data_IF_511405002907
#
_entry.id   IF_511405002907
#
_cell.length_a   1.000
_cell.length_b   1.000
_cell.length_c   1.000
_cell.angle_alpha   90.00
_cell.angle_beta   90.00
_cell.angle_gamma   90.00
#
_symmetry.space_group_name_H-M   'P 1'
#
loop_
_entity.id
_entity.type
_entity.pdbx_description
1 polymer ?
#
# COMPACT_ATOMS: atom_id res chain seq x y z
N UNK A 1 -13.95 -82.27 -13.32
CA UNK A 1 -13.06 -81.95 -12.08
C UNK A 1 -12.50 -80.48 -12.46
N UNK A 2 -12.11 -79.97 -13.51
CA UNK A 2 -11.99 -78.72 -14.00
C UNK A 2 -13.50 -77.59 -13.90
N UNK A 3 -14.14 -77.93 -13.65
CA UNK A 3 -15.21 -77.04 -13.95
C UNK A 3 -15.87 -76.75 -12.11
N UNK A 4 -15.36 -77.03 -11.40
CA UNK A 4 -15.32 -76.55 -9.77
C UNK A 4 -14.07 -75.67 -9.46
N UNK A 5 -13.21 -75.86 -10.02
CA UNK A 5 -11.81 -74.96 -9.93
C UNK A 5 -12.28 -73.49 -10.44
N UNK A 6 -12.87 -74.02 -11.62
CA UNK A 6 -13.53 -72.28 -12.90
C UNK A 6 -14.06 -71.09 -11.56
N UNK A 7 -15.00 -71.99 -11.01
CA UNK A 7 -15.84 -71.20 -10.09
C UNK A 7 -15.53 -70.88 -8.82
N UNK A 8 -14.47 -71.39 -8.74
CA UNK A 8 -13.64 -71.06 -6.86
C UNK A 8 -12.61 -69.77 -7.43
N UNK A 9 -11.16 -70.05 -8.50
CA UNK A 9 -10.68 -68.89 -9.32
C UNK A 9 -11.79 -67.30 -9.85
N UNK A 10 -12.76 -67.99 -9.88
CA UNK A 10 -13.53 -66.42 -10.22
C UNK A 10 -14.03 -66.16 -9.19
N UNK A 11 -14.99 -66.91 -8.21
CA UNK A 11 -14.89 -66.24 -6.51
C UNK A 11 -13.32 -65.45 -6.14
N UNK A 12 -12.37 -66.64 -6.08
CA UNK A 12 -10.74 -65.58 -6.01
C UNK A 12 -10.56 -64.23 -6.73
N UNK A 13 -10.65 -64.20 -7.75
CA UNK A 13 -10.64 -62.90 -8.62
C UNK A 13 -11.47 -62.06 -7.88
N UNK A 14 -12.56 -62.02 -7.84
CA UNK A 14 -13.64 -60.99 -7.61
C UNK A 14 -13.30 -60.24 -6.27
N UNK A 15 -12.98 -61.25 -5.55
CA UNK A 15 -12.61 -60.71 -4.22
C UNK A 15 -11.38 -59.97 -4.16
N UNK A 16 -10.54 -60.10 -4.78
CA UNK A 16 -9.05 -59.44 -5.24
C UNK A 16 -9.30 -57.96 -5.91
N UNK A 17 -10.09 -58.26 -6.97
CA UNK A 17 -10.88 -57.31 -7.85
C UNK A 17 -11.27 -55.99 -6.92
N UNK A 18 -12.02 -56.41 -6.00
CA UNK A 18 -12.79 -55.56 -4.79
C UNK A 18 -12.00 -55.44 -4.09
N UNK A 19 -10.72 -55.88 -3.41
CA UNK A 19 -9.83 -55.00 -2.81
C UNK A 19 -9.00 -54.46 -3.45
N UNK A 20 -8.49 -54.68 -4.43
CA UNK A 20 -7.62 -53.63 -5.62
C UNK A 20 -8.40 -52.30 -5.29
N UNK A 21 -10.03 -52.75 -5.64
CA UNK A 21 -10.54 -51.25 -6.51
C UNK A 21 -10.80 -50.25 -4.86
N UNK A 22 -11.10 -51.27 -3.69
CA UNK A 22 -11.44 -50.42 -2.55
C UNK A 22 -10.10 -49.30 -2.73
N UNK A 23 -8.75 -50.00 -2.61
CA UNK A 23 -7.60 -49.79 -2.10
C UNK A 23 -7.15 -48.71 -2.98
N UNK A 24 -7.38 -48.60 -4.61
CA UNK A 24 -7.07 -47.71 -5.33
C UNK A 24 -7.90 -46.35 -5.18
N UNK A 25 -9.84 -45.90 -4.86
CA UNK A 25 -10.53 -45.52 -4.05
C UNK A 25 -10.18 -45.10 -2.69
N UNK A 26 -9.63 -45.64 -1.95
CA UNK A 26 -8.80 -44.60 -0.73
C UNK A 26 -7.65 -43.79 -1.08
N UNK A 27 -6.87 -44.17 -1.95
CA UNK A 27 -5.48 -43.89 -2.53
C UNK A 27 -5.51 -42.46 -3.37
N UNK A 28 -6.75 -42.68 -4.17
CA UNK A 28 -7.41 -41.23 -4.59
C UNK A 28 -7.86 -40.51 -3.62
N UNK A 29 -8.25 -40.79 -2.50
CA UNK A 29 -9.11 -39.65 -1.56
C UNK A 29 -8.16 -39.20 -0.59
N UNK A 30 -6.75 -40.07 -0.01
CA UNK A 30 -5.60 -39.77 0.60
C UNK A 30 -4.84 -38.48 -0.35
N UNK A 31 -4.92 -38.75 -1.74
CA UNK A 31 -4.48 -37.60 -2.77
C UNK A 31 -5.19 -36.34 -3.06
N UNK A 32 -6.63 -37.00 -3.25
CA UNK A 32 -7.20 -35.43 -3.04
C UNK A 32 -7.13 -34.33 -1.64
N UNK A 33 -7.05 -35.41 -0.86
CA UNK A 33 -6.98 -34.79 0.80
C UNK A 33 -5.55 -34.07 1.28
N UNK A 34 -4.78 -34.69 0.43
CA UNK A 34 -3.29 -33.93 0.28
C UNK A 34 -2.96 -32.84 -0.44
N UNK A 35 -3.46 -32.36 -1.76
CA UNK A 35 -3.84 -31.92 -2.32
C UNK A 35 -4.52 -30.39 -1.76
N UNK A 36 -6.06 -30.81 -1.11
CA UNK A 36 -6.95 -29.99 -0.28
C UNK A 36 -6.05 -29.50 0.96
N UNK A 37 -5.11 -30.19 1.99
CA UNK A 37 -3.82 -29.78 2.49
C UNK A 37 -3.14 -28.65 2.04
N UNK A 38 -2.49 -28.81 1.51
CA UNK A 38 -1.08 -28.54 0.35
C UNK A 38 -1.99 -27.11 -0.30
N UNK A 39 -3.73 -26.44 -0.37
CA UNK A 39 -4.29 -25.72 -1.16
C UNK A 39 -4.31 -24.39 0.21
N UNK A 40 -4.94 -25.46 1.08
CA UNK A 40 -5.15 -24.28 2.50
C UNK A 40 -4.43 -23.79 3.18
N UNK A 41 -2.94 -24.75 3.42
CA UNK A 41 -1.78 -24.28 3.94
C UNK A 41 -1.08 -23.10 3.04
N UNK A 42 -1.16 -22.91 1.11
CA UNK A 42 -0.72 -21.74 0.97
C UNK A 42 -1.52 -20.55 1.27
N UNK A 43 -2.92 -20.90 1.01
CA UNK A 43 -4.07 -19.81 1.83
C UNK A 43 -4.10 -19.18 2.56
N UNK A 44 -2.89 -19.72 4.22
CA UNK A 44 -2.85 -19.72 5.28
C UNK A 44 -1.88 -18.63 5.32
N UNK A 45 -0.91 -19.20 4.46
CA UNK A 45 0.26 -18.36 4.17
C UNK A 45 0.01 -17.23 3.87
N UNK A 46 -0.35 -16.70 3.11
CA UNK A 46 -0.87 -15.76 2.17
C UNK A 46 -1.72 -14.66 2.85
N UNK A 47 -2.34 -15.65 3.60
CA UNK A 47 -3.37 -14.60 4.41
C UNK A 47 -2.64 -14.06 6.07
N UNK A 48 -1.57 -14.91 6.53
CA UNK A 48 -0.88 -14.37 7.76
C UNK A 48 0.60 -13.55 6.81
N UNK A 49 0.80 -13.76 5.28
CA UNK A 49 1.36 -13.03 4.74
C UNK A 49 1.27 -11.38 4.74
N UNK A 50 -0.13 -10.86 4.18
CA UNK A 50 -1.33 -9.96 4.29
C UNK A 50 -1.11 -9.60 5.76
N UNK A 51 -1.90 -10.34 6.64
CA UNK A 51 -2.09 -9.35 7.75
C UNK A 51 -0.63 -9.40 8.67
N UNK A 52 0.57 -9.37 8.42
CA UNK A 52 1.72 -9.07 8.43
C UNK A 52 1.98 -8.14 8.13
N UNK A 53 1.64 -7.74 6.91
CA UNK A 53 1.80 -6.74 5.73
C UNK A 53 1.18 -5.70 6.64
N UNK A 54 -0.26 -5.94 6.49
CA UNK A 54 -1.02 -4.75 6.85
C UNK A 54 -1.05 -4.45 8.51
N UNK A 55 -0.33 -5.03 9.41
CA UNK A 55 -0.06 -5.01 11.24
C UNK A 55 0.97 -4.01 10.90
N UNK A 56 1.72 -4.14 10.10
CA UNK A 56 3.15 -3.13 9.87
C UNK A 56 2.68 -2.08 9.09
N UNK A 57 1.93 -1.70 8.65
CA UNK A 57 1.69 -0.41 7.86
C UNK A 57 0.68 0.30 8.50
N UNK A 58 -0.13 -0.35 9.00
CA UNK A 58 -1.82 0.52 9.94
C UNK A 58 -0.55 1.42 11.12
N UNK A 59 -0.03 1.54 11.56
CA UNK A 59 0.00 2.87 12.50
C UNK A 59 1.27 3.74 11.47
N UNK A 60 1.69 3.22 10.35
CA UNK A 60 1.81 3.93 9.49
C UNK A 60 1.32 5.26 9.17
N UNK A 61 0.43 4.84 8.20
CA UNK A 61 -1.09 5.35 7.93
C UNK A 61 -1.63 5.89 8.57
N UNK A 62 -1.90 5.55 9.85
CA UNK A 62 -3.06 6.11 11.24
C UNK A 62 -1.90 7.46 11.62
N UNK A 63 -0.77 7.51 11.51
CA UNK A 63 -0.10 8.92 11.88
C UNK A 63 -0.07 9.45 10.92
N UNK A 64 0.28 9.27 9.29
CA UNK A 64 0.26 10.08 8.16
C UNK A 64 -2.00 10.40 7.90
N UNK A 65 -2.61 9.92 8.24
CA UNK A 65 -4.07 10.35 8.23
C UNK A 65 -4.23 10.86 8.92
N UNK A 66 -3.36 11.56 10.34
CA UNK A 66 -3.62 12.38 11.78
C UNK A 66 -3.28 13.85 10.95
N UNK A 67 -2.84 14.09 9.96
CA UNK A 67 -2.41 15.27 9.67
C UNK A 67 -3.64 16.20 9.17
N UNK A 68 -3.63 17.20 9.56
CA UNK A 68 -4.22 18.23 9.39
C UNK A 68 -3.90 18.98 7.84
N UNK A 69 -5.43 19.50 7.04
CA UNK A 69 -4.76 19.93 5.67
C UNK A 69 -3.74 20.95 5.45
N UNK A 70 -3.75 21.32 6.78
CA UNK A 70 -3.30 22.95 6.87
C UNK A 70 -1.51 22.71 7.08
N UNK A 71 -1.41 21.82 7.79
CA UNK A 71 0.23 21.15 8.22
C UNK A 71 1.31 20.63 6.34
N UNK A 72 0.04 20.41 5.62
CA UNK A 72 0.43 20.35 3.86
C UNK A 72 1.26 21.63 3.49
N UNK A 73 0.90 22.74 4.09
CA UNK A 73 1.66 24.10 3.55
C UNK A 73 3.30 24.12 4.57
N UNK A 74 3.99 24.52 4.17
CA UNK A 74 5.23 24.71 4.59
C UNK A 74 5.30 25.67 6.09
N UNK A 75 4.15 26.78 5.63
CA UNK A 75 4.05 27.61 7.06
C UNK A 75 2.53 27.41 7.19
N UNK A 76 2.04 27.67 8.47
CA UNK A 76 0.52 27.95 8.99
C UNK A 76 0.79 29.56 9.51
N UNK A 77 -0.83 30.20 9.14
CA UNK A 77 -1.08 31.40 9.79
C UNK A 77 -1.83 30.88 11.12
N UNK A 78 -1.67 31.59 12.48
CA UNK A 78 -2.10 31.63 13.90
C UNK A 78 -3.84 31.70 13.90
N UNK A 79 -4.44 32.40 13.04
CA UNK A 79 -5.15 32.56 12.95
C UNK A 79 -6.45 32.11 11.65
N UNK A 80 -6.70 30.54 11.42
CA UNK A 80 -7.59 30.02 10.57
C UNK A 80 -8.07 30.28 8.98
N UNK A 81 -6.43 31.14 8.92
CA UNK A 81 -6.40 32.04 7.58
C UNK A 81 -5.89 30.92 6.30
N UNK A 82 -6.30 31.02 5.26
CA UNK A 82 -5.48 31.17 4.20
C UNK A 82 -4.05 31.27 3.82
N UNK A 83 -3.21 31.02 4.01
CA UNK A 83 -1.47 30.83 3.75
C UNK A 83 -1.78 32.04 2.51
N UNK A 84 -1.28 32.93 2.06
CA UNK A 84 -1.05 34.05 1.28
C UNK A 84 -0.63 33.09 0.34
N UNK A 85 -0.64 33.01 -1.26
CA UNK A 85 -0.09 32.92 -1.92
C UNK A 85 1.63 33.53 -2.15
N UNK A 86 2.52 33.07 -2.58
CA UNK A 86 3.84 33.42 -2.41
C UNK A 86 4.02 34.58 -3.14
N UNK A 87 4.37 35.82 -2.58
CA UNK A 87 3.57 37.03 -2.67
C UNK A 87 3.53 38.13 -1.97
N UNK A 88 2.37 37.46 -1.07
CA UNK A 88 1.68 38.61 0.26
C UNK A 88 2.76 37.85 1.88
N UNK A 89 3.53 38.64 1.59
CA UNK A 89 3.86 38.96 3.12
C UNK A 89 2.94 39.64 4.40
N UNK A 90 2.09 39.02 4.90
CA UNK A 90 1.37 40.17 5.94
C UNK A 90 1.95 39.73 7.18
N UNK A 91 2.92 41.49 7.08
CA UNK A 91 4.00 41.85 7.63
C UNK A 91 3.44 41.32 9.71
N UNK A 92 1.66 41.26 9.84
CA UNK A 92 1.28 41.46 10.96
C UNK A 92 0.89 40.05 11.80
N UNK A 93 0.91 39.09 10.70
CA UNK A 93 0.59 37.82 11.20
C UNK A 93 2.05 36.94 11.59
N UNK A 94 1.61 35.98 13.23
CA UNK A 94 2.88 35.08 13.35
C UNK A 94 2.95 33.70 12.54
N UNK A 95 3.84 33.51 11.79
CA UNK A 95 3.82 32.02 11.06
C UNK A 95 4.56 31.05 11.50
N UNK A 96 4.10 30.18 11.70
CA UNK A 96 4.27 28.96 12.62
C UNK A 96 4.42 27.92 11.37
N UNK A 97 5.89 27.27 11.66
CA UNK A 97 6.58 26.43 10.87
C UNK A 97 5.52 25.25 10.58
N UNK A 98 5.26 24.26 9.68
CA UNK A 98 4.56 23.42 9.67
C UNK A 98 5.65 22.25 10.06
N UNK A 99 4.97 21.15 11.29
CA UNK A 99 5.38 20.09 11.56
C UNK A 99 6.10 19.35 10.74
N UNK A 100 5.48 18.80 9.27
CA UNK A 100 6.43 18.78 7.88
C UNK A 100 7.41 19.17 7.71
N UNK A 101 8.04 20.38 7.77
CA UNK A 101 8.94 21.13 7.46
C UNK A 101 10.09 20.56 7.86
N UNK A 102 10.29 19.92 9.06
CA UNK A 102 11.77 19.92 9.73
C UNK A 102 12.25 17.91 8.65
N UNK A 103 11.29 17.86 7.78
CA UNK A 103 11.32 16.55 6.85
C UNK A 103 10.87 15.28 7.48
N UNK A 104 10.13 14.76 6.38
CA UNK A 104 9.92 13.46 6.53
C UNK A 104 10.16 12.02 7.23
N UNK A 105 8.82 11.44 8.07
CA UNK A 105 9.09 10.72 9.16
C UNK A 105 9.27 9.56 8.30
N UNK A 106 9.69 8.63 9.47
CA UNK A 106 10.09 7.15 9.01
C UNK A 106 9.54 6.64 7.89
N UNK A 107 9.89 5.76 7.08
CA UNK A 107 8.87 5.28 5.69
C UNK A 107 8.63 6.55 4.49
N UNK A 108 8.52 7.20 5.39
CA UNK A 108 8.15 8.58 4.13
C UNK A 108 9.27 9.56 3.50
N UNK A 109 9.02 9.94 2.07
CA UNK A 109 10.41 10.24 1.28
C UNK A 109 9.95 11.49 1.44
N UNK A 110 8.12 12.03 1.03
CA UNK A 110 7.87 13.41 0.36
C UNK A 110 6.48 13.28 1.23
N UNK A 111 6.23 14.13 0.95
CA UNK A 111 4.61 14.64 1.12
C UNK A 111 4.39 15.67 0.02
N UNK A 112 2.96 15.09 -0.63
CA UNK A 112 2.81 16.04 -1.89
C UNK A 112 1.38 16.36 -1.27
N UNK A 113 1.13 17.94 -1.79
CA UNK A 113 -0.07 18.07 -2.25
C UNK A 113 -0.36 18.87 -3.94
N UNK A 114 -1.68 18.89 -3.99
CA UNK A 114 -1.76 19.90 -5.55
C UNK A 114 -2.96 20.55 -4.61
N UNK A 115 -2.62 22.03 -4.66
CA UNK A 115 -3.41 23.59 -4.26
C UNK A 115 -3.64 23.94 -6.23
N UNK A 116 -4.60 24.36 -6.10
CA UNK A 116 -5.51 25.01 -7.13
C UNK A 116 -4.94 24.93 -8.47
N UNK A 117 -3.91 25.88 -8.47
CA UNK A 117 -2.83 25.98 -9.46
C UNK A 117 -2.48 24.99 -10.17
N UNK A 118 -2.63 23.57 -9.75
CA UNK A 118 -2.65 22.43 -9.87
C UNK A 118 -0.89 21.51 -10.11
N UNK A 119 0.32 22.39 -9.88
CA UNK A 119 1.53 21.98 -9.42
C UNK A 119 1.42 21.44 -8.51
N UNK A 120 2.58 20.30 -7.85
CA UNK A 120 2.93 19.38 -7.40
C UNK A 120 3.51 20.28 -6.06
N UNK A 121 3.28 20.49 -4.75
CA UNK A 121 3.92 21.22 -3.94
C UNK A 121 4.40 20.29 -2.64
N UNK A 122 5.32 20.40 -1.76
CA UNK A 122 5.75 20.07 -0.40
C UNK A 122 6.08 21.01 0.29
N UNK A 123 5.45 20.90 1.36
CA UNK A 123 5.68 21.41 3.19
C UNK A 123 7.59 21.50 3.20
N UNK A 124 8.26 20.35 2.91
CA UNK A 124 9.51 19.82 2.75
C UNK A 124 10.41 20.48 1.79
N UNK A 125 9.75 20.92 0.56
CA UNK A 125 10.26 21.83 -0.45
C UNK A 125 9.88 23.38 -0.43
N UNK A 126 9.99 24.11 0.25
CA UNK A 126 9.47 25.39 0.40
C UNK A 126 9.77 26.68 -0.82
N UNK A 127 9.05 26.74 -1.41
CA UNK A 127 9.79 27.50 -2.51
C UNK A 127 10.23 28.70 -2.16
N UNK A 128 10.95 29.89 -2.88
CA UNK A 128 11.56 31.40 -2.20
C UNK A 128 10.17 32.39 -1.95
N UNK A 129 9.64 32.83 -1.22
CA UNK A 129 11.06 33.21 -0.45
C UNK A 129 10.90 32.40 1.19
N UNK A 130 9.84 31.64 1.38
CA UNK A 130 9.92 30.20 2.41
C UNK A 130 10.61 30.02 2.87
N UNK A 131 11.69 29.37 1.74
CA UNK A 131 13.15 28.82 2.28
C UNK A 131 14.40 29.50 2.71
N UNK A 132 14.16 30.63 2.64
CA UNK A 132 15.22 31.69 3.39
C UNK A 132 14.65 31.88 4.62
N UNK A 133 13.08 31.78 5.34
CA UNK A 133 12.55 31.31 6.27
C UNK A 133 13.06 30.45 7.20
N UNK A 134 12.79 29.13 6.45
CA UNK A 134 13.03 27.89 7.03
C UNK A 134 14.49 27.42 7.57
N UNK A 135 15.23 28.16 6.54
CA UNK A 135 16.93 27.66 6.72
C UNK A 135 17.19 28.71 8.35
N UNK A 136 16.14 30.35 8.48
CA UNK A 136 16.76 31.11 9.57
C UNK A 136 15.94 30.00 10.95
N UNK A 137 14.90 29.41 10.90
CA UNK A 137 14.22 28.90 11.38
C UNK A 137 15.02 27.21 12.11
N UNK A 138 16.38 27.15 10.99
CA UNK A 138 16.64 26.05 11.95
C UNK A 138 16.84 24.79 10.52
N UNK A 139 16.21 24.96 10.13
CA UNK A 139 15.70 23.40 9.11
C UNK A 139 17.23 23.34 8.11
N UNK A 140 17.77 22.19 7.95
CA UNK A 140 19.19 22.08 7.37
C UNK A 140 18.98 22.13 5.69
N UNK A 141 19.74 23.03 5.32
CA UNK A 141 19.61 23.94 3.69
C UNK A 141 19.90 22.16 2.48
N UNK A 142 20.47 21.26 3.46
CA UNK A 142 20.49 20.47 2.56
C UNK A 142 19.25 18.87 2.32
N UNK A 143 18.70 19.09 3.74
CA UNK A 143 17.55 18.21 3.47
C UNK A 143 16.40 19.04 2.49
N UNK A 144 16.49 20.00 2.37
CA UNK A 144 15.01 20.81 1.48
C UNK A 144 15.95 20.92 0.14
N UNK A 145 17.30 21.35 -0.12
CA UNK A 145 17.86 20.39 -1.50
C UNK A 145 17.35 18.75 -1.95
N UNK A 146 17.24 18.05 -0.68
CA UNK A 146 17.06 16.61 -1.14
C UNK A 146 15.63 16.51 -1.56
N UNK A 147 14.71 17.56 -0.65
CA UNK A 147 13.31 17.22 -1.11
C UNK A 147 12.71 17.86 -2.25
N UNK A 148 13.30 19.03 -2.84
CA UNK A 148 13.82 19.51 -4.05
C UNK A 148 13.72 19.03 -4.80
N UNK A 149 14.79 18.11 -4.94
CA UNK A 149 15.09 16.79 -5.87
C UNK A 149 14.51 15.99 -6.08
N UNK A 150 13.61 15.92 -4.95
CA UNK A 150 13.11 14.57 -4.87
C UNK A 150 11.36 15.04 -5.82
N UNK A 151 11.22 16.46 -5.45
CA UNK A 151 9.75 16.94 -5.91
C UNK A 151 9.97 17.29 -7.48
N UNK A 152 10.96 17.57 -7.76
CA UNK A 152 11.33 17.88 -9.49
C UNK A 152 11.35 16.15 -10.14
N UNK A 153 11.98 15.58 -9.70
CA UNK A 153 11.68 14.17 -9.99
C UNK A 153 10.34 13.60 -10.20
N UNK A 154 9.68 13.53 -9.29
CA UNK A 154 8.04 13.45 -9.13
C UNK A 154 7.22 13.90 -10.16
N UNK A 155 7.34 14.98 -10.21
CA UNK A 155 6.81 16.38 -11.10
C UNK A 155 7.38 15.43 -12.72
N UNK A 156 7.99 15.19 -12.75
CA UNK A 156 8.47 14.79 -14.45
C UNK A 156 8.06 13.20 -14.81
N UNK A 157 8.13 12.50 -13.49
CA UNK A 157 7.22 11.30 -13.64
C UNK A 157 5.76 10.98 -13.78
N UNK A 158 4.99 11.84 -12.78
CA UNK A 158 3.47 12.38 -12.57
C UNK A 158 3.07 13.27 -12.72
N UNK A 159 2.18 13.08 -13.72
CA UNK A 159 1.49 14.30 -14.12
C UNK A 159 -0.27 13.76 -13.72
N UNK A 160 -0.72 15.10 -12.87
CA UNK A 160 -1.82 14.79 -12.23
C UNK A 160 -3.25 13.98 -13.46
N UNK A 161 -3.20 14.57 -14.44
CA UNK A 161 -4.12 14.12 -15.27
C UNK A 161 -4.08 12.70 -15.20
N UNK A 162 -3.08 12.21 -15.71
CA UNK A 162 -3.08 10.69 -16.00
C UNK A 162 -3.02 9.83 -14.63
N UNK A 163 -2.42 10.41 -13.40
CA UNK A 163 -2.97 10.10 -12.02
C UNK A 163 -4.01 9.48 -11.92
N UNK A 164 -4.79 10.58 -12.22
CA UNK A 164 -6.52 11.02 -11.81
C UNK A 164 -7.13 10.12 -12.80
N UNK A 165 -6.87 10.04 -14.16
CA UNK A 165 -7.28 9.06 -15.00
C UNK A 165 -7.26 7.23 -14.91
N UNK A 166 -5.55 6.94 -14.55
CA UNK A 166 -5.49 5.60 -14.14
C UNK A 166 -6.32 5.33 -12.46
N UNK A 167 -6.55 6.63 -11.59
CA UNK A 167 -7.16 5.74 -10.13
C UNK A 167 -8.85 5.75 -10.66
N UNK A 168 -9.25 6.75 -11.54
CA UNK A 168 -11.04 6.33 -11.61
C UNK A 168 -11.07 4.84 -11.64
N UNK A 169 -10.79 4.22 -12.79
CA UNK A 169 -11.20 2.74 -12.75
C UNK A 169 -10.78 1.47 -11.78
N UNK A 170 -9.90 2.21 -10.45
CA UNK A 170 -9.69 1.46 -9.55
C UNK A 170 -10.45 2.07 -8.52
N UNK A 171 -10.97 2.80 -8.51
CA UNK A 171 -12.18 3.26 -7.31
C UNK A 171 -13.88 3.29 -8.02
N UNK A 172 -13.77 3.11 -8.81
CA UNK A 172 -15.16 2.39 -9.35
C UNK A 172 -15.62 0.54 -8.48
N UNK A 173 -16.23 0.94 -8.09
CA UNK A 173 -16.97 -0.31 -7.22
C UNK A 173 -16.93 -1.28 -8.36
N UNK A 174 -16.41 -2.49 -8.09
CA UNK A 174 -15.63 -3.08 -8.53
C UNK A 174 -17.46 -4.48 -8.37
N UNK A 175 -17.97 -4.67 -9.31
CA UNK A 175 -19.32 -5.70 -9.39
C UNK A 175 -18.74 -6.55 -9.08
N UNK A 176 -18.74 -7.05 -7.99
CA UNK A 176 -18.55 -8.61 -7.55
C UNK A 176 -19.54 -9.60 -8.26
N UNK A 177 -19.41 -10.63 -9.30
CA UNK A 177 -20.18 -11.89 -9.88
C UNK A 177 -20.64 -12.69 -8.88
#
# INVERSE_FOLDING_TARGET
MIRWWLLYALGALVAVAATAWIGARTLRAEQAAADARAQAAHGERVRLALWRLEARLAPLVAREAAWPPAAFSPFIADEGGVVPSAGEFCSSRVLLPSPLLAGPGEGVYLHIHWPADGAPRSPEAPAAPWRNLAIKQGVDPVDIATAEARLAEFAQRFQRDRLVAALRPALAPRALP
#
